data_IF_900341960498
#
_entry.id   IF_900341960498
#
_cell.length_a   1.000
_cell.length_b   1.000
_cell.length_c   1.000
_cell.angle_alpha   90.00
_cell.angle_beta   90.00
_cell.angle_gamma   90.00
#
_symmetry.space_group_name_H-M   'P 1'
#
loop_
_entity.id
_entity.type
_entity.pdbx_description
1 polymer ?
#
# COMPACT_ATOMS: atom_id res chain seq x y z
N UNK A 1 0.92 5.29 16.57
CA UNK A 1 0.35 4.28 16.18
C UNK A 1 -1.12 4.82 15.05
N UNK A 2 -1.88 5.18 14.16
CA UNK A 2 -2.40 5.91 13.51
C UNK A 2 -3.94 4.54 13.41
N UNK A 3 -4.11 4.25 14.58
CA UNK A 3 -5.43 3.07 14.82
C UNK A 3 -5.42 3.33 16.28
N UNK A 4 -6.53 3.84 17.04
CA UNK A 4 -6.58 3.66 18.49
C UNK A 4 -7.25 2.47 18.94
N UNK A 5 -7.76 1.90 17.88
CA UNK A 5 -7.91 -0.06 17.98
C UNK A 5 -6.89 -1.21 18.23
N UNK A 6 -6.14 -0.91 17.20
CA UNK A 6 -4.98 -1.72 16.64
C UNK A 6 -3.86 -1.01 18.15
N UNK A 7 -3.72 -0.21 18.36
CA UNK A 7 -2.95 0.58 19.30
C UNK A 7 -3.79 -0.18 21.34
N UNK A 8 -4.93 -0.10 21.01
CA UNK A 8 -5.08 -1.04 22.57
C UNK A 8 -4.84 -2.24 22.47
N UNK A 9 -5.60 -2.68 21.11
CA UNK A 9 -5.37 -4.39 20.68
C UNK A 9 -3.86 -4.79 21.35
N UNK A 10 -3.04 -4.20 21.09
CA UNK A 10 -1.78 -4.47 20.73
C UNK A 10 -0.90 -4.82 22.05
N UNK A 11 -1.62 -3.57 23.18
CA UNK A 11 -1.43 -3.52 24.48
C UNK A 11 -2.09 -4.60 25.09
N UNK A 12 -3.60 -4.83 24.98
CA UNK A 12 -3.87 -6.18 25.56
C UNK A 12 -2.98 -7.69 25.42
N UNK A 13 -2.77 -7.45 23.98
CA UNK A 13 -1.77 -8.77 23.49
C UNK A 13 -0.41 -8.47 24.57
N UNK A 14 0.15 -7.97 24.67
CA UNK A 14 1.28 -7.76 25.19
C UNK A 14 0.97 -8.00 26.76
N UNK A 15 -0.20 -7.10 27.54
CA UNK A 15 -0.14 -8.60 29.07
C UNK A 15 -0.66 -9.70 28.53
N UNK A 16 -1.62 -10.50 27.97
CA UNK A 16 -1.61 -11.79 28.24
C UNK A 16 -0.32 -12.53 27.78
N UNK A 17 0.75 -11.98 26.77
CA UNK A 17 1.80 -12.60 26.31
C UNK A 17 2.46 -12.69 27.80
N UNK A 18 2.56 -11.48 28.85
CA UNK A 18 3.15 -11.33 29.89
C UNK A 18 2.42 -12.21 30.55
N UNK A 19 1.43 -12.84 30.80
CA UNK A 19 0.39 -13.78 32.21
C UNK A 19 0.69 -15.12 31.03
N UNK A 20 1.23 -15.50 30.41
CA UNK A 20 1.44 -16.98 29.10
C UNK A 20 -0.03 -16.99 28.67
N UNK A 21 -1.00 -16.25 28.69
CA UNK A 21 -1.88 -16.20 27.90
C UNK A 21 -2.31 -16.89 26.51
N UNK A 22 -3.55 -16.76 26.22
CA UNK A 22 -3.84 -17.37 25.01
C UNK A 22 -3.03 -16.88 23.51
N UNK A 23 -2.51 -15.26 23.73
CA UNK A 23 -1.92 -14.89 22.48
C UNK A 23 -0.45 -15.75 22.43
N UNK A 24 0.07 -15.99 24.05
CA UNK A 24 1.21 -16.46 23.81
C UNK A 24 1.27 -18.08 23.74
N UNK A 25 0.05 -18.50 23.45
CA UNK A 25 0.59 -20.03 22.93
C UNK A 25 -0.18 -19.83 21.12
N UNK A 26 -0.90 -18.63 20.75
CA UNK A 26 -0.61 -18.67 19.59
C UNK A 26 0.29 -18.19 18.39
N UNK A 27 1.18 -16.94 19.03
CA UNK A 27 2.50 -16.61 19.11
C UNK A 27 3.67 -17.39 19.29
N UNK A 28 3.60 -18.80 20.09
CA UNK A 28 4.56 -19.90 20.06
C UNK A 28 5.59 -19.75 19.11
N UNK A 29 6.68 -19.81 19.13
CA UNK A 29 7.73 -20.03 17.69
C UNK A 29 8.15 -18.54 17.55
N UNK A 30 8.35 -17.70 17.67
CA UNK A 30 8.28 -16.33 16.93
C UNK A 30 8.72 -15.28 18.35
N UNK A 31 9.03 -16.04 19.37
CA UNK A 31 9.48 -15.10 20.68
C UNK A 31 11.13 -14.52 20.45
N UNK A 32 11.94 -14.78 19.25
CA UNK A 32 12.49 -14.28 18.39
C UNK A 32 12.52 -13.33 17.18
N UNK A 33 11.23 -13.49 16.43
CA UNK A 33 10.79 -12.81 15.56
C UNK A 33 11.67 -11.19 15.75
N UNK A 34 12.58 -10.85 14.51
CA UNK A 34 12.55 -9.31 14.64
C UNK A 34 11.82 -8.04 14.65
N UNK A 35 11.82 -7.02 15.44
CA UNK A 35 10.55 -6.25 15.09
C UNK A 35 10.35 -5.42 13.51
N UNK A 36 10.93 -5.62 12.85
CA UNK A 36 10.68 -5.21 11.16
C UNK A 36 9.71 -6.27 10.93
N UNK A 37 9.32 -7.66 11.31
CA UNK A 37 8.92 -8.27 10.58
C UNK A 37 7.43 -8.25 11.17
N UNK A 38 7.21 -7.14 12.01
CA UNK A 38 5.48 -7.18 12.35
C UNK A 38 4.64 -7.66 12.87
N UNK A 39 5.00 -8.75 13.86
CA UNK A 39 4.49 -9.35 14.00
C UNK A 39 3.12 -9.46 14.94
N UNK A 40 3.10 -8.24 15.42
CA UNK A 40 1.77 -8.02 16.10
C UNK A 40 0.50 -7.61 14.71
N UNK A 41 1.02 -6.97 13.88
CA UNK A 41 0.17 -6.63 12.83
C UNK A 41 -0.19 -7.64 11.96
N UNK A 42 0.70 -8.70 11.36
CA UNK A 42 0.59 -9.74 11.28
C UNK A 42 -0.45 -10.50 12.00
N UNK A 43 -0.97 -10.85 13.49
CA UNK A 43 -1.66 -11.67 14.52
C UNK A 43 -3.21 -10.24 13.97
N UNK A 44 -3.05 -9.64 14.13
CA UNK A 44 -4.27 -8.54 13.98
C UNK A 44 -4.91 -8.53 12.31
N UNK A 45 -3.90 -8.66 11.66
CA UNK A 45 -4.62 -8.95 10.14
C UNK A 45 -5.14 -10.21 10.21
N UNK A 46 -4.11 -11.27 11.16
CA UNK A 46 -5.35 -12.84 11.20
C UNK A 46 -6.08 -12.77 11.31
N UNK A 47 -6.81 -12.04 12.63
CA UNK A 47 -8.17 -11.85 13.01
C UNK A 47 -8.86 -10.75 12.45
N UNK A 48 -8.54 -10.03 11.83
CA UNK A 48 -9.34 -9.20 10.63
C UNK A 48 -9.64 -9.92 9.43
N UNK A 49 -8.83 -10.89 8.78
CA UNK A 49 -8.81 -11.72 7.77
C UNK A 49 -10.23 -12.46 8.43
N UNK A 50 -10.20 -13.09 9.91
CA UNK A 50 -11.46 -14.10 10.13
C UNK A 50 -12.86 -13.01 10.29
N UNK A 51 -12.86 -12.09 10.47
CA UNK A 51 -13.61 -11.32 11.09
C UNK A 51 -14.74 -10.78 9.49
N UNK A 52 -13.97 -10.30 8.42
CA UNK A 52 -14.07 -10.15 7.19
C UNK A 52 -14.79 -11.44 6.32
N UNK A 53 -14.29 -12.55 6.62
CA UNK A 53 -14.81 -13.96 5.74
C UNK A 53 -16.06 -14.52 6.73
N UNK A 54 -16.00 -13.54 7.81
CA UNK A 54 -17.16 -14.18 9.04
C UNK A 54 -17.64 -15.38 10.05
N UNK A 55 -15.95 -15.43 9.84
CA UNK A 55 -15.25 -17.06 10.71
C UNK A 55 -14.98 -16.16 11.90
N UNK A 56 -15.46 -15.24 12.05
CA UNK A 56 -15.31 -14.82 13.72
C UNK A 56 -16.29 -13.64 13.50
N UNK A 57 -17.68 -14.50 13.73
CA UNK A 57 -18.89 -13.38 13.51
C UNK A 57 -18.64 -12.97 14.93
N UNK A 58 -18.47 -13.41 16.53
CA UNK A 58 -18.86 -12.62 17.83
C UNK A 58 -18.28 -11.28 17.22
N UNK A 59 -17.04 -11.03 16.72
CA UNK A 59 -16.32 -9.51 16.61
C UNK A 59 -16.65 -8.86 15.72
N UNK A 60 -17.49 -9.54 14.51
CA UNK A 60 -17.54 -8.60 13.77
C UNK A 60 -18.64 -7.21 14.31
N UNK A 61 -19.42 -6.98 14.83
CA UNK A 61 -19.87 -6.01 15.71
C UNK A 61 -19.10 -5.40 16.34
N UNK A 62 -17.68 -5.25 16.93
CA UNK A 62 -16.96 -4.56 17.15
C UNK A 62 -16.27 -4.02 16.18
N UNK A 63 -16.00 -4.38 14.70
CA UNK A 63 -14.83 -3.77 13.95
C UNK A 63 -16.17 -2.79 12.72
N UNK A 64 -15.34 -1.55 12.50
CA UNK A 64 -15.99 -0.53 12.08
C UNK A 64 -16.02 -0.64 10.26
N UNK A 65 -15.10 -1.58 10.17
CA UNK A 65 -14.73 -2.08 8.35
C UNK A 65 -16.02 -2.85 7.91
N UNK A 66 -16.91 -3.77 9.46
CA UNK A 66 -18.06 -4.59 9.28
C UNK A 66 -19.28 -3.52 9.86
N UNK A 67 -18.85 -2.12 9.82
CA UNK A 67 -19.93 -1.54 10.24
C UNK A 67 -20.57 -1.77 11.86
N UNK A 68 -19.53 -2.39 12.59
CA UNK A 68 -19.42 -2.42 13.91
C UNK A 68 -18.84 -0.80 14.72
N UNK A 69 -19.17 -0.98 16.13
CA UNK A 69 -18.37 -0.31 17.19
C UNK A 69 -17.70 -0.32 17.48
N UNK A 70 -16.45 0.12 17.69
CA UNK A 70 -15.61 -0.40 18.38
C UNK A 70 -15.54 -0.10 20.14
N UNK A 71 -15.42 -1.07 20.84
CA UNK A 71 -15.16 -1.15 22.19
C UNK A 71 -14.45 -2.29 23.13
N UNK A 72 -13.16 -1.77 23.20
CA UNK A 72 -12.04 -2.61 23.59
C UNK A 72 -12.83 -3.61 25.00
N UNK A 73 -12.87 -3.36 26.34
CA UNK A 73 -13.45 -4.13 26.84
C UNK A 73 -14.43 -4.96 26.53
N UNK A 74 -15.48 -5.17 25.91
CA UNK A 74 -16.48 -5.74 25.54
C UNK A 74 -16.26 -6.81 24.06
N UNK A 75 -14.90 -6.56 23.36
CA UNK A 75 -14.26 -7.27 22.26
C UNK A 75 -13.35 -8.15 23.11
N UNK A 76 -12.59 -7.95 23.84
CA UNK A 76 -11.54 -8.47 24.37
C UNK A 76 -11.70 -10.25 24.28
N UNK A 77 -12.91 -10.13 25.12
CA UNK A 77 -13.01 -11.91 25.24
C UNK A 77 -13.13 -12.72 24.06
N UNK A 78 -13.86 -12.18 23.15
CA UNK A 78 -14.07 -12.32 21.89
C UNK A 78 -12.74 -12.39 20.81
N UNK A 79 -12.19 -11.74 21.27
CA UNK A 79 -10.34 -11.78 20.79
C UNK A 79 -10.20 -12.77 21.16
N UNK A 80 -9.95 -13.18 22.72
CA UNK A 80 -9.45 -14.48 23.18
C UNK A 80 -9.85 -15.98 22.94
N UNK A 81 -11.25 -15.77 22.83
CA UNK A 81 -12.49 -16.95 22.12
C UNK A 81 -11.95 -16.98 20.54
N UNK A 82 -11.46 -16.12 19.48
CA UNK A 82 -11.48 -16.47 18.34
C UNK A 82 -9.85 -16.87 18.51
N UNK A 83 -8.93 -16.70 19.32
CA UNK A 83 -7.25 -16.85 18.89
C UNK A 83 -7.34 -18.38 19.54
N UNK A 84 -8.31 -18.62 20.72
CA UNK A 84 -8.48 -20.24 21.17
C UNK A 84 -9.00 -21.28 20.11
N UNK A 85 -10.13 -20.88 19.31
CA UNK A 85 -10.75 -21.51 18.18
C UNK A 85 -10.17 -21.79 17.29
N UNK A 86 -9.51 -20.80 16.50
CA UNK A 86 -8.71 -20.36 15.36
C UNK A 86 -7.03 -20.35 15.81
N UNK A 87 -6.53 -20.76 16.37
CA UNK A 87 -5.35 -20.41 16.50
C UNK A 87 -4.29 -21.19 15.56
N UNK A 88 -4.79 -22.17 15.18
CA UNK A 88 -3.83 -22.54 13.70
C UNK A 88 -4.23 -22.33 12.40
N UNK A 89 -5.09 -21.38 12.14
CA UNK A 89 -5.81 -20.73 11.01
C UNK A 89 -4.64 -19.69 11.38
N UNK A 90 -4.84 -18.77 12.35
CA UNK A 90 -4.14 -17.32 12.34
C UNK A 90 -2.15 -18.05 13.10
N UNK A 91 -1.66 -18.95 13.31
CA UNK A 91 -0.32 -19.60 13.02
C UNK A 91 -0.62 -19.52 11.46
N UNK A 92 -1.12 -20.23 10.18
CA UNK A 92 -0.76 -20.45 9.08
C UNK A 92 -0.76 -18.81 8.42
N UNK A 93 -1.46 -17.84 8.45
CA UNK A 93 -1.31 -16.51 8.45
C UNK A 93 -0.44 -15.77 9.02
N UNK A 94 -0.01 -16.36 9.86
CA UNK A 94 1.52 -15.56 10.43
C UNK A 94 2.60 -15.54 9.76
N UNK A 95 2.81 -17.10 9.17
CA UNK A 95 3.31 -17.77 8.07
C UNK A 95 3.64 -16.39 6.75
N UNK A 96 2.66 -15.90 6.39
CA UNK A 96 2.40 -14.90 5.00
C UNK A 96 3.47 -13.67 5.48
N UNK A 97 3.95 -13.44 4.27
CA UNK A 97 4.20 -11.54 4.13
C UNK A 97 3.52 -10.97 4.59
N UNK A 98 3.05 -10.09 5.41
CA UNK A 98 2.23 -8.71 5.63
C UNK A 98 2.42 -7.92 4.24
N UNK A 99 0.97 -7.67 3.94
CA UNK A 99 1.09 -6.70 2.58
C UNK A 99 0.50 -5.12 3.23
N UNK A 100 0.95 -4.45 2.35
CA UNK A 100 1.11 -2.63 2.59
C UNK A 100 0.47 -2.58 1.59
N UNK A 101 -0.38 -3.02 0.49
CA UNK A 101 -0.81 -2.46 -0.67
C UNK A 101 -2.21 -1.08 -0.63
N UNK A 102 -0.90 0.03 -0.18
CA UNK A 102 -2.13 1.46 -0.23
C UNK A 102 -2.26 2.31 -1.21
N UNK A 103 -3.36 2.28 -1.48
CA UNK A 103 -3.57 2.67 -2.62
C UNK A 103 -3.86 4.77 -2.66
N UNK A 104 -3.58 5.12 -1.75
CA UNK A 104 -3.30 6.68 -1.07
C UNK A 104 -1.95 6.44 -1.85
N UNK A 105 -0.88 5.79 -2.28
CA UNK A 105 0.09 6.10 -2.97
C UNK A 105 -0.10 6.34 -4.09
N UNK A 106 -0.90 5.70 -4.67
CA UNK A 106 -1.29 6.28 -5.91
C UNK A 106 -1.15 8.09 -5.89
N UNK A 107 -1.51 8.88 -5.72
CA UNK A 107 -1.21 10.09 -5.40
C UNK A 107 0.32 10.31 -5.38
N UNK A 108 1.13 10.01 -5.23
CA UNK A 108 2.75 10.59 -5.02
C UNK A 108 3.06 9.58 -6.70
N UNK A 109 2.69 8.81 -7.16
CA UNK A 109 2.83 7.87 -8.71
C UNK A 109 2.18 8.83 -9.67
N UNK A 110 0.52 9.47 -9.66
CA UNK A 110 0.82 10.29 -10.53
C UNK A 110 1.23 11.64 -10.76
N UNK A 111 1.37 12.82 -9.24
CA UNK A 111 2.35 13.68 -9.76
C UNK A 111 3.64 13.50 -10.49
N UNK A 112 4.24 12.42 -9.92
CA UNK A 112 5.44 12.04 -10.39
C UNK A 112 5.64 12.00 -11.44
N UNK A 113 4.50 11.31 -12.37
CA UNK A 113 4.67 10.84 -13.17
C UNK A 113 3.79 11.62 -14.39
N UNK A 114 3.23 12.94 -13.95
CA UNK A 114 3.27 14.29 -14.47
C UNK A 114 4.44 14.96 -14.45
N UNK A 115 4.71 15.05 -13.70
CA UNK A 115 6.09 16.13 -13.34
C UNK A 115 7.24 15.00 -14.34
N UNK A 116 7.08 13.81 -14.58
CA UNK A 116 8.23 13.11 -15.87
C UNK A 116 7.63 12.84 -17.29
N UNK A 117 6.19 13.41 -17.04
CA UNK A 117 5.62 13.76 -18.85
C UNK A 117 5.74 14.98 -19.34
N UNK A 118 5.84 16.28 -18.25
CA UNK A 118 5.70 17.43 -18.69
C UNK A 118 7.26 17.49 -18.82
N UNK A 119 7.94 16.83 -18.33
CA UNK A 119 9.72 17.13 -18.19
C UNK A 119 10.31 16.33 -19.56
N UNK A 120 9.51 15.46 -20.24
CA UNK A 120 9.81 14.29 -21.22
C UNK A 120 9.07 14.09 -22.22
N UNK A 121 7.82 14.75 -22.35
CA UNK A 121 6.77 14.26 -23.14
C UNK A 121 6.66 13.04 -24.45
N UNK A 122 6.81 12.15 -23.19
CA UNK A 122 6.98 10.55 -24.02
C UNK A 122 6.07 9.53 -23.26
N UNK A 123 5.76 8.52 -23.59
CA UNK A 123 4.69 7.83 -23.36
C UNK A 123 5.59 6.82 -22.48
N UNK A 124 5.00 6.18 -21.00
CA UNK A 124 5.34 5.88 -19.94
C UNK A 124 5.50 3.98 -20.24
N UNK A 125 6.40 3.26 -19.83
CA UNK A 125 6.10 1.89 -19.62
C UNK A 125 6.58 2.14 -18.30
N UNK A 126 5.45 1.44 -17.18
CA UNK A 126 5.90 1.55 -15.69
C UNK A 126 5.90 0.24 -15.41
N UNK A 127 6.74 0.09 -14.59
CA UNK A 127 7.22 -0.92 -13.31
C UNK A 127 7.01 -0.56 -12.08
N UNK A 128 6.11 -1.29 -11.45
CA UNK A 128 5.99 -1.43 -9.99
C UNK A 128 7.04 -2.44 -9.43
N UNK A 129 7.55 -2.17 -8.89
CA UNK A 129 8.58 -3.03 -7.62
C UNK A 129 7.80 -3.28 -6.08
N UNK A 130 7.73 -4.55 -5.83
CA UNK A 130 7.01 -4.35 -4.28
C UNK A 130 5.67 -4.38 -4.76
N UNK A 131 4.69 -4.18 -6.05
CA UNK A 131 3.50 -4.09 -6.09
C UNK A 131 2.13 -5.34 -5.70
N UNK A 132 2.57 -5.80 -4.76
CA UNK A 132 1.87 -6.97 -4.24
C UNK A 132 0.09 -7.54 -4.92
N UNK A 133 -0.80 -6.45 -4.96
CA UNK A 133 -2.27 -6.82 -5.96
C UNK A 133 -1.63 -5.86 -7.05
N UNK A 134 -1.19 -5.20 -7.48
CA UNK A 134 -1.10 -4.06 -8.38
C UNK A 134 -1.65 -2.73 -8.10
N UNK A 135 -2.26 -3.04 -7.44
CA UNK A 135 -3.43 -1.85 -7.42
C UNK A 135 -2.93 -0.38 -7.43
N UNK A 136 -1.66 0.27 -7.51
CA UNK A 136 -0.89 1.31 -8.08
C UNK A 136 -0.76 1.57 -8.90
N UNK A 137 -0.60 0.79 -10.22
CA UNK A 137 -0.37 0.66 -11.45
C UNK A 137 -1.80 0.70 -12.19
N UNK A 138 -2.77 0.95 -11.49
CA UNK A 138 -4.19 1.24 -11.96
C UNK A 138 -4.98 2.34 -11.53
N UNK A 139 -3.40 3.65 -11.32
CA UNK A 139 -3.68 5.03 -10.93
C UNK A 139 -4.83 5.54 -11.58
N UNK A 140 -4.54 5.59 -13.35
CA UNK A 140 -4.85 6.25 -14.12
C UNK A 140 -6.38 6.03 -13.74
N UNK A 141 -6.93 5.17 -13.44
CA UNK A 141 -8.99 4.58 -12.79
C UNK A 141 -9.06 5.37 -11.86
N UNK A 142 -8.12 5.92 -11.39
CA UNK A 142 -8.87 6.81 -9.89
C UNK A 142 -9.04 8.30 -10.03
N UNK A 143 -9.92 8.62 -9.01
CA UNK A 143 -9.62 10.33 -9.17
C UNK A 143 -9.01 10.61 -7.76
N UNK A 144 -8.27 11.39 -8.25
CA UNK A 144 -7.52 12.88 -7.37
C UNK A 144 -8.00 14.01 -7.18
N UNK A 145 -8.08 14.02 -5.75
CA UNK A 145 -8.92 15.63 -5.66
C UNK A 145 -8.05 16.21 -5.16
N UNK A 146 -7.97 17.63 -5.55
CA UNK A 146 -6.75 18.88 -4.94
C UNK A 146 -7.47 19.86 -4.30
N UNK A 147 -6.47 21.21 -3.78
CA UNK A 147 -7.43 22.20 -3.61
C UNK A 147 -8.22 23.28 -4.97
N UNK A 148 -8.86 23.66 -4.16
CA UNK A 148 -9.43 24.94 -5.05
C UNK A 148 -10.34 24.60 -6.21
N UNK A 149 -10.54 22.88 -6.04
CA UNK A 149 -11.40 22.23 -6.90
C UNK A 149 -11.22 21.93 -8.45
N UNK A 150 -9.88 21.86 -8.32
CA UNK A 150 -8.95 20.70 -9.30
C UNK A 150 -9.18 19.29 -8.63
N UNK A 151 -9.56 18.44 -9.64
CA UNK A 151 -9.51 17.06 -9.83
C UNK A 151 -8.88 16.52 -11.32
N UNK A 152 -8.28 15.00 -10.64
CA UNK A 152 -8.10 14.43 -12.37
C UNK A 152 -8.09 13.21 -12.15
N UNK A 153 -8.28 12.40 -13.26
CA UNK A 153 -9.11 10.76 -13.20
C UNK A 153 -10.99 11.19 -14.09
N UNK A 154 -11.17 9.99 -13.92
CA UNK A 154 -12.00 9.55 -13.97
C UNK A 154 -13.51 10.01 -13.06
N UNK A 155 -14.72 10.46 -13.24
CA UNK A 155 -15.48 11.67 -12.51
C UNK A 155 -16.34 10.31 -11.61
N UNK A 156 -16.31 9.31 -12.21
CA UNK A 156 -17.14 8.24 -11.62
C UNK A 156 -16.28 7.09 -11.09
N UNK A 157 -15.15 7.41 -10.74
CA UNK A 157 -14.02 6.04 -10.38
C UNK A 157 -14.55 5.67 -8.70
N UNK A 158 -14.99 4.47 -8.36
CA UNK A 158 -15.02 4.32 -7.15
C UNK A 158 -14.03 4.32 -6.11
N UNK A 159 -12.72 5.34 -6.56
CA UNK A 159 -11.76 5.20 -5.45
C UNK A 159 -11.18 6.61 -6.20
N UNK A 160 -11.32 7.38 -4.55
CA UNK A 160 -10.92 9.00 -4.84
C UNK A 160 -10.09 9.15 -3.60
N UNK A 161 -9.20 9.68 -4.10
CA UNK A 161 -8.01 10.59 -3.23
C UNK A 161 -8.36 11.39 -2.87
N UNK A 162 -8.81 12.16 -2.13
CA UNK A 162 -8.62 13.33 -1.32
C UNK A 162 -7.45 13.93 -0.56
N UNK A 163 -7.46 15.35 -0.81
CA UNK A 163 -5.90 15.98 -0.47
C UNK A 163 -5.02 15.01 -1.46
N UNK A 164 -5.08 14.92 -2.89
CA UNK A 164 -4.05 14.40 -3.74
C UNK A 164 -3.03 15.33 -3.78
N UNK A 165 -3.77 16.72 -4.16
CA UNK A 165 -2.60 17.99 -4.16
C UNK A 165 -2.85 19.28 -3.33
N UNK A 166 -1.65 19.69 -3.01
CA UNK A 166 -1.24 20.76 -1.64
C UNK A 166 -0.05 21.09 -2.21
N UNK A 167 -0.26 22.68 -1.87
CA UNK A 167 1.29 22.81 -2.11
C UNK A 167 1.00 23.51 -4.10
N UNK A 168 2.45 23.58 -4.36
CA UNK A 168 2.69 23.66 -5.64
C UNK A 168 3.01 22.51 -6.23
N UNK A 169 1.75 22.25 -7.39
CA UNK A 169 1.61 21.20 -8.05
C UNK A 169 2.75 20.95 -9.15
N UNK A 170 3.56 20.35 -9.45
CA UNK A 170 5.09 20.39 -10.24
C UNK A 170 4.64 19.89 -11.91
N UNK A 171 3.24 19.80 -11.82
CA UNK A 171 2.37 19.65 -13.40
C UNK A 171 1.07 19.39 -13.89
N UNK A 172 0.40 20.63 -13.39
CA UNK A 172 -0.84 20.56 -13.44
C UNK A 172 -1.55 20.23 -13.84
N UNK A 173 -3.23 19.46 -14.79
CA UNK A 173 -3.42 19.52 -16.14
C UNK A 173 -2.77 18.47 -16.76
N UNK A 174 -1.50 17.95 -16.44
CA UNK A 174 -0.74 17.11 -17.64
C UNK A 174 -0.99 15.70 -17.59
N UNK A 175 -1.42 14.87 -18.38
CA UNK A 175 -1.90 13.20 -18.20
C UNK A 175 -0.42 12.43 -18.65
N UNK A 176 -0.05 11.78 -17.76
CA UNK A 176 0.73 10.43 -18.54
C UNK A 176 0.26 9.66 -19.33
N UNK A 177 0.61 9.31 -20.43
CA UNK A 177 0.64 8.14 -21.28
C UNK A 177 1.39 6.93 -20.79
N UNK A 178 0.53 6.11 -20.47
CA UNK A 178 0.79 4.84 -20.00
C UNK A 178 0.60 3.82 -21.16
N UNK A 179 1.84 3.62 -21.38
CA UNK A 179 1.79 2.48 -22.94
C UNK A 179 2.22 0.85 -22.65
N UNK A 180 2.68 0.79 -21.59
CA UNK A 180 3.10 -0.32 -20.87
C UNK A 180 2.62 -0.51 -19.34
N UNK A 181 2.06 -1.29 -18.73
CA UNK A 181 2.39 -1.21 -16.63
C UNK A 181 2.70 -2.94 -16.33
N UNK A 182 3.27 -3.17 -15.88
CA UNK A 182 3.48 -4.60 -15.08
C UNK A 182 4.09 -4.44 -13.69
N UNK A 183 3.73 -5.21 -12.91
CA UNK A 183 4.32 -5.15 -11.37
C UNK A 183 5.46 -6.13 -11.13
N UNK A 184 6.49 -6.52 -10.01
CA UNK A 184 7.04 -7.35 -9.00
C UNK A 184 6.13 -7.54 -7.62
N UNK A 185 6.58 -9.11 -7.70
CA UNK A 185 6.56 -9.05 -5.92
C UNK A 185 7.09 -10.52 -5.58
N UNK A 186 7.40 -10.67 -4.73
CA UNK A 186 7.92 -11.19 -3.80
C UNK A 186 6.93 -12.73 -3.49
N UNK A 187 5.82 -12.03 -3.24
CA UNK A 187 4.66 -12.99 -2.70
C UNK A 187 3.54 -12.31 -3.28
N UNK A 188 3.45 -12.20 -4.74
CA UNK A 188 1.96 -11.38 -5.46
C UNK A 188 0.74 -11.45 -5.02
N UNK A 189 -0.30 -10.80 -5.00
CA UNK A 189 -1.53 -11.38 -4.35
C UNK A 189 -2.60 -11.24 -5.44
N UNK A 190 -3.78 -11.78 -5.65
CA UNK A 190 -4.26 -12.07 -6.77
C UNK A 190 -5.29 -11.20 -6.29
N UNK A 191 -5.91 -9.80 -6.80
CA UNK A 191 -6.99 -9.43 -6.64
C UNK A 191 -8.50 -9.25 -6.67
N UNK A 192 -8.29 -10.63 -8.01
CA UNK A 192 -9.62 -11.23 -8.56
C UNK A 192 -10.15 -12.12 -7.80
N UNK A 193 -8.82 -13.02 -6.84
CA UNK A 193 -9.27 -14.00 -5.79
C UNK A 193 -9.97 -13.58 -4.79
N UNK A 194 -10.93 -14.15 -4.12
CA UNK A 194 -11.75 -14.08 -2.53
C UNK A 194 -10.71 -14.02 -1.58
N UNK A 195 -9.62 -15.00 -1.22
CA UNK A 195 -8.80 -15.26 -0.76
C UNK A 195 -7.74 -13.47 -0.79
N UNK A 196 -7.47 -13.29 -1.80
CA UNK A 196 -5.92 -12.43 -2.33
C UNK A 196 -6.78 -11.38 -2.02
N UNK A 197 -8.49 -10.78 -2.23
CA UNK A 197 -9.43 -9.83 -1.66
C UNK A 197 -9.30 -9.51 0.12
N UNK A 198 -9.70 -10.70 0.51
CA UNK A 198 -9.36 -10.66 2.08
C UNK A 198 -8.52 -10.68 2.85
N UNK A 199 -7.01 -11.32 2.08
CA UNK A 199 -5.78 -11.14 2.58
C UNK A 199 -5.10 -9.43 2.41
N UNK A 200 -5.74 -8.86 1.49
CA UNK A 200 -5.06 -7.22 1.14
C UNK A 200 -5.88 -6.04 1.98
N UNK A 201 -7.27 -6.43 2.31
CA UNK A 201 -8.25 -5.69 3.38
C UNK A 201 -8.00 -6.12 4.89
N UNK A 202 -7.56 -7.57 4.71
CA UNK A 202 -7.22 -7.75 6.45
C UNK A 202 -6.33 -6.98 7.25
N UNK A 203 -5.28 -6.51 5.84
CA UNK A 203 -4.16 -5.37 6.81
C UNK A 203 -3.94 -3.89 6.32
N UNK A 204 -5.62 -3.65 5.95
CA UNK A 204 -6.19 -2.22 6.61
C UNK A 204 -6.99 -2.13 7.54
N UNK A 205 -6.22 -1.26 8.73
CA UNK A 205 -6.91 -1.40 10.30
C UNK A 205 -8.27 -0.84 10.01
N UNK A 206 -9.13 -1.55 10.91
CA UNK A 206 -10.72 -1.60 10.91
C UNK A 206 -11.40 -0.59 11.09
N UNK A 207 -10.72 0.51 12.28
CA UNK A 207 -11.67 1.62 12.19
C UNK A 207 -10.86 2.69 11.19
N UNK A 208 -10.13 2.59 10.22
CA UNK A 208 -9.70 3.41 9.26
C UNK A 208 -10.71 3.30 8.11
N UNK A 209 -12.09 3.45 8.06
CA UNK A 209 -13.25 3.47 7.31
C UNK A 209 -12.78 3.88 5.76
N UNK A 210 -12.40 5.38 5.60
CA UNK A 210 -11.83 5.92 4.46
C UNK A 210 -10.73 5.07 3.50
N UNK A 211 -10.12 4.77 4.24
CA UNK A 211 -8.82 3.14 3.63
C UNK A 211 -9.45 2.00 3.07
N UNK A 212 -10.30 2.13 3.93
CA UNK A 212 -11.04 0.34 3.79
C UNK A 212 -12.04 0.43 2.19
N UNK A 213 -13.00 1.97 2.51
CA UNK A 213 -13.23 1.85 1.35
C UNK A 213 -12.87 2.12 0.17
N UNK A 214 -12.12 3.28 -0.27
CA UNK A 214 -10.74 3.18 -0.86
C UNK A 214 -10.24 1.80 -1.42
N UNK A 215 -9.64 1.12 -0.90
CA UNK A 215 -9.34 -0.40 -1.14
C UNK A 215 -10.29 -1.05 -1.80
N UNK A 216 -11.62 -1.24 -0.86
CA UNK A 216 -13.11 -1.81 -2.13
C UNK A 216 -13.33 -1.44 -3.24
N UNK A 217 -12.90 0.02 -3.67
CA UNK A 217 -12.95 0.40 -4.81
C UNK A 217 -11.75 -0.01 -6.16
N UNK A 218 -10.72 0.29 -5.34
CA UNK A 218 -9.78 -0.34 -6.18
C UNK A 218 -9.36 -2.16 -6.41
N UNK A 219 -10.01 -2.32 -5.21
CA UNK A 219 -10.23 -4.33 -5.88
C UNK A 219 -11.28 -4.48 -6.75
N UNK A 220 -12.14 -3.47 -6.62
CA UNK A 220 -13.42 -3.93 -7.78
C UNK A 220 -12.60 -3.31 -8.84
N UNK A 221 -12.23 -2.24 -9.50
CA UNK A 221 -11.36 -1.85 -10.56
C UNK A 221 -10.79 -3.19 -10.99
N UNK A 222 -9.49 -3.56 -9.85
CA UNK A 222 -8.48 -4.29 -10.29
C UNK A 222 -9.13 -6.22 -10.43
N UNK A 223 -10.81 -6.41 -10.25
CA UNK A 223 -11.65 -7.26 -10.34
C UNK A 223 -11.94 -7.26 -11.81
N UNK A 224 -11.97 -5.81 -12.64
CA UNK A 224 -12.59 -5.99 -14.00
C UNK A 224 -10.87 -5.50 -14.73
N UNK A 225 -10.59 -4.84 -14.35
CA UNK A 225 -9.39 -4.73 -15.55
C UNK A 225 -7.77 -5.28 -14.50
N UNK A 226 -7.50 -6.41 -14.04
CA UNK A 226 -6.75 -7.41 -13.97
C UNK A 226 -5.16 -7.25 -14.54
N UNK A 227 -4.46 -6.71 -13.41
CA UNK A 227 -2.69 -6.18 -14.13
C UNK A 227 -1.81 -7.29 -13.78
N UNK A 228 -1.00 -7.11 -14.28
CA UNK A 228 0.24 -8.69 -14.31
C UNK A 228 1.18 -8.08 -13.55
N UNK A 229 1.07 -9.12 -12.45
CA UNK A 229 2.24 -8.65 -11.47
C UNK A 229 2.80 -10.11 -11.43
N UNK A 230 4.12 -10.02 -11.63
CA UNK A 230 4.91 -11.57 -11.84
C UNK A 230 5.68 -11.29 -10.32
N UNK A 231 5.99 -13.20 -9.88
CA UNK A 231 6.95 -13.08 -8.91
C UNK A 231 8.20 -13.31 -9.10
N UNK A 232 8.88 -12.16 -8.62
CA UNK A 232 10.60 -11.82 -8.74
C UNK A 232 10.66 -11.22 -7.13
N UNK A 233 12.29 -11.08 -7.04
CA UNK A 233 12.46 -9.92 -6.32
C UNK A 233 13.17 -8.43 -7.47
N UNK A 234 12.62 -7.47 -6.37
CA UNK A 234 13.06 -6.46 -7.01
C UNK A 234 14.72 -6.24 -7.60
N UNK A 235 15.74 -6.70 -7.62
CA UNK A 235 16.66 -7.32 -8.32
C UNK A 235 16.35 -7.66 -9.56
N UNK A 236 16.16 -8.79 -9.59
CA UNK A 236 15.51 -9.67 -10.86
C UNK A 236 14.73 -8.69 -11.79
N UNK A 237 13.74 -7.66 -11.39
CA UNK A 237 12.73 -7.00 -11.88
C UNK A 237 13.56 -6.18 -12.47
N UNK A 238 14.75 -5.04 -11.70
CA UNK A 238 15.70 -4.21 -12.58
C UNK A 238 16.64 -4.81 -13.35
N UNK A 239 17.02 -6.26 -12.90
CA UNK A 239 18.19 -6.96 -14.10
C UNK A 239 17.51 -7.60 -15.52
N UNK A 240 16.14 -7.34 -15.31
CA UNK A 240 15.48 -7.73 -16.91
C UNK A 240 14.69 -6.60 -17.59
N UNK A 241 15.26 -5.23 -16.65
CA UNK A 241 14.87 -3.91 -17.25
C UNK A 241 15.35 -3.73 -18.78
N UNK A 242 14.94 -3.83 -19.66
CA UNK A 242 15.34 -3.41 -20.90
C UNK A 242 14.77 -2.10 -21.55
N UNK A 243 16.06 -1.02 -21.72
CA UNK A 243 15.61 0.51 -22.02
C UNK A 243 15.38 0.06 -23.81
N UNK A 244 14.27 0.36 -24.22
CA UNK A 244 13.38 0.55 -25.40
C UNK A 244 13.71 1.62 -26.06
N UNK A 245 14.65 1.46 -27.12
CA UNK A 245 15.18 2.74 -28.31
C UNK A 245 14.76 1.68 -29.57
N UNK A 246 13.70 0.79 -29.65
CA UNK A 246 13.29 -0.40 -29.78
C UNK A 246 14.27 -1.23 -31.35
N UNK A 247 15.39 -1.69 -30.74
CA UNK A 247 16.15 -1.99 -29.68
C UNK A 247 17.68 -2.24 -30.34
N UNK A 248 18.42 -2.21 -29.04
CA UNK A 248 18.74 -2.40 -27.85
C UNK A 248 19.96 -1.41 -27.01
N UNK A 249 19.87 -1.23 -26.03
CA UNK A 249 21.16 0.14 -25.30
C UNK A 249 21.96 -0.73 -24.57
N UNK A 250 23.09 -0.27 -24.21
CA UNK A 250 24.16 -0.28 -23.08
C UNK A 250 23.77 0.91 -21.71
N UNK A 251 22.79 2.22 -22.20
CA UNK A 251 23.19 3.15 -21.76
C UNK A 251 21.54 4.20 -21.84
N UNK A 252 21.33 4.38 -20.84
CA UNK A 252 20.06 5.62 -21.04
C UNK A 252 20.61 6.63 -21.80
N UNK A 253 19.62 7.00 -23.06
CA UNK A 253 19.83 8.33 -24.23
C UNK A 253 18.75 9.15 -24.12
N UNK A 254 18.54 10.24 -24.89
CA UNK A 254 17.50 11.08 -24.69
C UNK A 254 16.39 10.52 -25.82
N UNK A 255 16.96 9.75 -26.54
CA UNK A 255 16.09 8.67 -27.06
C UNK A 255 15.33 7.63 -25.95
N UNK A 256 15.53 7.37 -25.11
CA UNK A 256 15.53 6.16 -24.10
C UNK A 256 15.77 6.65 -22.80
N UNK A 257 14.85 7.37 -22.49
CA UNK A 257 15.60 7.87 -20.81
C UNK A 257 15.03 6.72 -19.77
N UNK A 258 15.72 7.10 -18.87
CA UNK A 258 15.06 5.72 -17.82
C UNK A 258 14.75 7.06 -16.50
N UNK A 259 13.78 6.41 -15.70
CA UNK A 259 13.26 6.96 -14.29
C UNK A 259 13.09 6.48 -13.67
N UNK A 260 13.46 6.64 -12.40
CA UNK A 260 12.95 6.02 -10.76
C UNK A 260 12.40 7.09 -10.00
N UNK A 261 11.31 7.18 -10.08
CA UNK A 261 10.17 7.93 -9.00
C UNK A 261 10.09 6.58 -7.62
N UNK A 262 10.59 7.64 -6.72
CA UNK A 262 10.24 6.95 -5.59
C UNK A 262 9.36 7.50 -4.67
N UNK A 263 8.65 6.75 -3.56
CA UNK A 263 7.80 7.27 -2.41
C UNK A 263 8.94 6.50 -0.99
N UNK A 264 9.75 6.99 -0.09
CA UNK A 264 10.26 6.18 0.62
C UNK A 264 10.69 7.27 1.92
N UNK A 265 10.63 6.65 3.01
CA UNK A 265 11.55 7.46 4.37
C UNK A 265 13.04 7.70 4.07
N UNK A 266 13.69 9.05 3.38
CA UNK A 266 14.25 9.64 3.03
C UNK A 266 14.89 10.86 3.48
N UNK A 267 16.12 11.13 3.84
CA UNK A 267 16.69 13.01 4.43
C UNK A 267 16.44 13.66 3.51
N UNK A 268 16.09 14.73 3.21
CA UNK A 268 16.27 16.08 2.73
C UNK A 268 17.77 15.94 2.79
N UNK A 269 17.98 16.32 3.72
CA UNK A 269 19.54 16.50 4.02
C UNK A 269 20.15 15.80 4.75
N UNK A 270 21.96 15.35 4.79
CA UNK A 270 22.47 14.57 5.61
C UNK A 270 21.87 15.01 7.23
N UNK A 271 21.25 16.12 8.16
CA UNK A 271 21.46 16.49 9.07
C UNK A 271 19.43 16.63 9.18
N UNK A 272 18.68 16.45 8.61
CA UNK A 272 17.18 16.63 8.61
C UNK A 272 16.85 14.98 8.70
N UNK A 273 15.89 15.29 9.58
CA UNK A 273 14.78 13.97 9.76
C UNK A 273 14.57 13.06 8.56
N UNK A 274 14.08 11.97 8.84
CA UNK A 274 13.45 11.09 7.39
C UNK A 274 12.19 11.51 7.54
N UNK A 275 12.03 11.96 6.29
CA UNK A 275 10.43 12.43 5.66
C UNK A 275 10.50 11.48 4.55
N UNK A 276 8.80 10.98 4.55
CA UNK A 276 8.41 10.40 3.31
C UNK A 276 8.23 11.29 1.94
N UNK A 277 9.60 11.45 1.06
CA UNK A 277 9.64 12.29 0.01
C UNK A 277 9.29 11.19 -1.20
N UNK A 278 8.40 12.03 -2.23
CA UNK A 278 7.96 11.66 -3.68
C UNK A 278 9.29 12.18 -4.12
N UNK A 279 10.63 11.53 -4.79
CA UNK A 279 11.61 11.76 -5.57
C UNK A 279 11.44 11.29 -6.73
N UNK A 280 11.77 11.75 -8.11
CA UNK A 280 11.88 11.91 -9.19
C UNK A 280 13.51 11.91 -9.63
N UNK A 281 14.47 10.45 -9.90
CA UNK A 281 15.39 10.99 -10.15
C UNK A 281 15.66 10.27 -12.02
N UNK A 282 16.42 10.67 -12.67
CA UNK A 282 15.88 10.58 -14.51
C UNK A 282 17.79 10.92 -15.44
N UNK A 283 17.17 9.23 -15.92
CA UNK A 283 18.28 9.33 -17.03
C UNK A 283 18.54 9.61 -18.20
N UNK A 284 19.51 10.32 -18.94
CA UNK A 284 21.02 10.66 -18.85
C UNK A 284 21.37 11.57 -17.49
N UNK A 285 22.02 11.76 -17.10
CA UNK A 285 22.48 12.85 -16.46
C UNK A 285 22.33 12.42 -14.87
N UNK A 286 21.37 11.65 -14.89
CA UNK A 286 21.20 11.12 -13.20
C UNK A 286 20.32 12.07 -12.07
N UNK A 287 19.89 13.22 -12.53
CA UNK A 287 19.45 14.09 -12.20
C UNK A 287 18.13 14.03 -11.03
N UNK A 288 18.36 13.78 -9.75
CA UNK A 288 17.75 13.75 -8.64
C UNK A 288 16.88 15.29 -8.32
N UNK A 289 15.31 15.57 -8.15
CA UNK A 289 14.44 16.14 -7.89
C UNK A 289 13.93 15.36 -6.53
N UNK A 290 13.37 16.08 -5.29
CA UNK A 290 12.41 16.00 -4.71
C UNK A 290 11.42 16.93 -5.00
N UNK A 291 9.47 15.86 -5.15
CA UNK A 291 9.05 16.79 -5.05
C UNK A 291 7.70 17.53 -4.22
N UNK A 292 7.86 16.68 -3.38
CA UNK A 292 7.24 16.54 -2.40
C UNK A 292 7.30 15.53 -1.70
N UNK A 293 6.01 15.73 -0.35
CA UNK A 293 6.11 14.99 1.20
C UNK A 293 5.03 14.84 1.17
N UNK A 294 4.51 13.44 1.86
CA UNK A 294 3.23 13.07 2.28
C UNK A 294 3.45 12.04 4.03
N UNK A 295 2.25 11.94 4.51
CA UNK A 295 2.27 10.75 5.28
C UNK A 295 2.44 9.40 4.71
N UNK A 296 3.07 8.12 5.28
CA UNK A 296 3.28 6.91 4.87
C UNK A 296 2.20 6.19 4.11
N UNK A 297 0.82 7.04 4.02
CA UNK A 297 -0.40 6.09 3.19
C UNK A 297 -0.55 7.59 2.13
N UNK A 298 0.31 8.07 1.27
CA UNK A 298 0.20 9.18 0.19
C UNK A 298 -0.59 9.93 0.72
N UNK A 299 -1.23 10.48 1.30
CA UNK A 299 -2.34 11.48 1.49
C UNK A 299 -2.32 12.10 3.49
N UNK A 300 -2.46 13.62 3.16
CA UNK A 300 -2.70 14.29 2.19
C UNK A 300 -1.32 14.44 1.89
N UNK A 301 -1.05 14.80 -0.02
CA UNK A 301 -0.08 14.61 -0.23
C UNK A 301 0.42 16.81 -0.30
N UNK A 302 1.65 17.01 -0.07
CA UNK A 302 2.11 18.25 -0.39
C UNK A 302 3.56 18.46 -1.81
N UNK A 303 3.47 19.36 -2.08
CA UNK A 303 4.33 19.49 -3.58
C UNK A 303 4.92 20.75 -3.54
N UNK A 304 6.18 20.36 -4.37
CA UNK A 304 7.40 21.50 -3.96
C UNK A 304 7.72 22.57 -5.55
#
# INVERSE_FOLDING_TARGET
MGSPMYAALLTRIAEDVADDGVCARVLRGHEHDPGPSALGLRLLGAVHRLVLSGEASGLARFYPSMGGSWALDAAWPHVLETLDSRGDDVRRFLGLPPQTNEVGRAAALMGGLQALTAARRMPIRLVELGASAGLNLLFDRYRFLGGEGDSVGPDDSPVVLDGASRGVHPAPGVRPEIRERCGCDVAPVDPTSEEGRLRVLSYVWPDQAERVERLRGALAIAGEEPVRVVTCTGSEALSSLRLVSGTTTEASSESSPFARLYFEPVRRTPGSPHEFLVVLQSWPGGARRILGSAPPHGLPMTWE
#
